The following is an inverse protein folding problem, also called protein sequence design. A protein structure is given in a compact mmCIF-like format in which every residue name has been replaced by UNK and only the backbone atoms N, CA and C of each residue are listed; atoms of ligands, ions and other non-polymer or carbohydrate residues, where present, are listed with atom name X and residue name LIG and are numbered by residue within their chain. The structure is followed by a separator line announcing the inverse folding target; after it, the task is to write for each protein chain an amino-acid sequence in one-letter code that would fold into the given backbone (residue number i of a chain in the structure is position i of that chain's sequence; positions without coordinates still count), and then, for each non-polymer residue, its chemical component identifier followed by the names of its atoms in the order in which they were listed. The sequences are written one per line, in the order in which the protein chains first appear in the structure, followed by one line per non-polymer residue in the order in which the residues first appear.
data_IF_222337687357
#
_entry.id   IF_222337687357
#
_cell.length_a   1.000
_cell.length_b   1.000
_cell.length_c   1.000
_cell.angle_alpha   90.00
_cell.angle_beta   90.00
_cell.angle_gamma   90.00
#
_symmetry.space_group_name_H-M   'P 1'
#
loop_
_entity.id
_entity.type
_entity.pdbx_description
1 polymer ?
#
# COMPACT_ATOMS: atom_id res chain seq x y z
N UNK A 1 22.15 0.88 -36.52
CA UNK A 1 22.23 0.81 -35.06
C UNK A 1 20.20 0.89 -34.57
N UNK A 2 20.53 0.28 -34.51
CA UNK A 2 18.72 -0.32 -33.58
C UNK A 2 18.32 0.91 -32.29
N UNK A 3 17.40 1.25 -32.57
CA UNK A 3 16.91 2.53 -31.85
C UNK A 3 16.16 1.56 -30.66
N UNK A 4 16.50 1.85 -28.99
CA UNK A 4 16.08 1.26 -28.22
C UNK A 4 15.09 2.07 -28.12
N UNK A 5 13.67 1.23 -28.18
CA UNK A 5 12.24 2.22 -27.95
C UNK A 5 12.38 1.98 -26.14
N UNK A 6 12.09 3.83 -25.46
CA UNK A 6 12.12 4.10 -24.96
C UNK A 6 10.61 3.76 -24.12
N UNK A 7 10.39 2.42 -23.54
CA UNK A 7 9.01 2.23 -22.65
C UNK A 7 9.42 3.18 -21.53
N UNK A 8 8.08 3.85 -21.76
CA UNK A 8 8.12 4.65 -20.68
C UNK A 8 7.13 3.85 -19.70
N UNK A 9 7.71 3.91 -18.06
CA UNK A 9 7.77 3.30 -16.96
C UNK A 9 6.16 2.92 -16.66
N UNK A 10 5.02 3.73 -17.11
CA UNK A 10 3.96 3.26 -17.19
C UNK A 10 3.35 2.26 -17.68
N UNK A 11 4.04 1.41 -18.10
CA UNK A 11 4.23 0.40 -19.46
C UNK A 11 5.50 -0.85 -19.04
N UNK A 12 5.97 -0.27 -18.25
CA UNK A 12 7.03 -1.53 -17.71
C UNK A 12 6.87 -1.61 -15.82
N UNK A 13 5.86 -1.28 -15.10
CA UNK A 13 5.64 -1.65 -14.13
C UNK A 13 4.71 -3.36 -13.96
N UNK A 14 4.81 -3.81 -13.13
CA UNK A 14 4.05 -5.31 -13.01
C UNK A 14 2.65 -5.00 -12.00
N UNK A 15 1.74 -4.24 -12.69
CA UNK A 15 0.12 -4.73 -11.80
C UNK A 15 -0.44 -5.58 -10.89
N UNK A 16 -0.38 -6.93 -12.00
CA UNK A 16 0.22 -8.35 -11.22
C UNK A 16 0.68 -8.31 -9.90
N UNK A 17 2.52 -8.56 -10.02
CA UNK A 17 3.17 -8.41 -9.04
C UNK A 17 2.78 -7.57 -7.49
N UNK A 18 2.48 -5.69 -8.10
CA UNK A 18 1.98 -5.29 -6.71
C UNK A 18 0.85 -5.40 -6.92
N UNK A 19 -0.57 -5.67 -7.24
CA UNK A 19 -2.08 -6.16 -6.56
C UNK A 19 -0.96 -7.95 -5.38
N UNK A 20 -0.58 -8.57 -6.25
CA UNK A 20 0.02 -9.31 -4.99
C UNK A 20 0.90 -9.54 -3.54
N UNK A 21 1.20 -8.14 -3.44
CA UNK A 21 1.46 -7.75 -2.43
C UNK A 21 0.63 -7.00 -1.18
N UNK A 22 -0.69 -6.65 -2.11
CA UNK A 22 -1.46 -6.28 -0.83
C UNK A 22 -1.80 -7.21 0.16
N UNK A 23 -2.08 -6.67 1.36
CA UNK A 23 -2.04 -6.97 2.55
C UNK A 23 -0.87 -8.23 2.85
N UNK A 24 0.10 -8.19 2.59
CA UNK A 24 1.44 -8.40 2.86
C UNK A 24 2.24 -7.46 3.72
N UNK A 25 3.31 -7.85 5.02
CA UNK A 25 4.11 -7.32 5.16
C UNK A 25 5.00 -7.10 4.44
N UNK A 26 5.86 -5.44 4.25
CA UNK A 26 6.57 -5.47 3.56
C UNK A 26 7.50 -4.31 4.39
N UNK A 27 9.41 -4.50 3.89
CA UNK A 27 9.92 -3.29 4.30
C UNK A 27 10.20 -2.57 3.12
N UNK A 28 9.98 -1.64 3.17
CA UNK A 28 10.13 -0.09 2.14
C UNK A 28 11.57 0.76 2.23
N UNK A 29 12.49 0.48 1.61
CA UNK A 29 13.81 1.23 2.22
C UNK A 29 13.98 2.60 1.19
N UNK A 30 14.16 3.63 1.29
CA UNK A 30 14.12 5.05 0.44
C UNK A 30 15.07 4.95 0.14
N UNK A 31 15.60 6.27 -0.60
CA UNK A 31 16.92 6.87 -1.22
C UNK A 31 17.58 7.27 -0.19
N UNK A 32 17.09 8.00 0.86
CA UNK A 32 17.86 8.61 2.07
C UNK A 32 18.03 7.59 3.13
N UNK A 33 17.89 6.27 2.61
CA UNK A 33 18.74 5.02 3.59
C UNK A 33 17.69 4.73 4.80
N UNK A 34 16.22 5.48 4.95
CA UNK A 34 15.18 5.42 5.50
C UNK A 34 14.22 4.24 5.39
N UNK A 35 14.17 3.36 6.53
CA UNK A 35 13.14 2.00 6.28
C UNK A 35 11.91 2.10 6.72
N UNK A 36 10.88 2.08 6.42
CA UNK A 36 9.52 2.01 6.77
C UNK A 36 8.89 0.72 6.23
N UNK A 37 8.33 -0.14 7.53
CA UNK A 37 7.63 -1.22 7.58
C UNK A 37 6.38 -1.73 8.13
N UNK A 38 5.25 -2.00 7.42
CA UNK A 38 4.03 -2.44 7.55
C UNK A 38 3.19 -3.21 6.53
N UNK A 39 1.73 -3.04 7.21
CA UNK A 39 1.16 -3.62 5.69
C UNK A 39 0.58 -2.97 4.51
N UNK A 40 1.25 -3.78 3.67
CA UNK A 40 -0.14 -2.84 2.20
C UNK A 40 -1.20 -2.56 2.34
N UNK A 41 -1.42 -1.67 2.33
CA UNK A 41 -3.13 -1.34 1.87
C UNK A 41 -3.42 -1.04 0.52
N UNK A 42 -2.50 -0.17 -0.53
CA UNK A 42 -2.36 -0.14 -1.91
C UNK A 42 -1.33 0.12 -2.18
N UNK A 43 -0.90 0.40 -3.37
CA UNK A 43 0.39 0.49 -4.74
C UNK A 43 -0.19 1.27 -5.48
N UNK A 44 -0.31 2.71 -5.45
CA UNK A 44 -0.39 3.64 -7.08
C UNK A 44 -0.10 2.80 -8.17
N UNK A 45 -0.65 2.23 -9.38
CA UNK A 45 0.73 1.71 -10.08
C UNK A 45 1.32 3.08 -11.35
N UNK A 46 0.64 4.08 -10.94
CA UNK A 46 1.40 5.40 -12.13
C UNK A 46 2.83 5.75 -11.08
N UNK A 47 2.67 6.32 -9.90
CA UNK A 47 3.54 6.85 -8.62
C UNK A 47 4.27 5.59 -7.97
N UNK A 48 3.77 4.48 -8.35
CA UNK A 48 4.40 3.76 -7.51
C UNK A 48 4.57 3.68 -6.00
N UNK A 49 3.93 4.80 -5.75
CA UNK A 49 3.72 5.12 -4.51
C UNK A 49 3.00 3.86 -3.29
N UNK A 50 3.69 3.54 -2.25
CA UNK A 50 3.17 2.59 -1.30
C UNK A 50 2.43 2.95 -0.29
N UNK A 51 1.35 2.92 0.39
CA UNK A 51 0.72 3.07 0.87
C UNK A 51 0.56 1.86 2.39
N UNK A 52 1.34 1.91 3.44
CA UNK A 52 1.63 1.04 4.22
C UNK A 52 0.29 1.59 5.56
N UNK A 53 0.23 0.43 6.42
CA UNK A 53 -1.03 0.56 7.51
C UNK A 53 0.04 -0.19 8.79
N UNK A 54 0.00 0.38 10.07
CA UNK A 54 1.19 0.13 10.75
C UNK A 54 -0.61 0.02 12.18
N UNK A 55 -0.85 -1.07 13.10
CA UNK A 55 -1.49 -1.37 14.15
C UNK A 55 -0.58 -1.19 15.52
N UNK A 56 -1.08 0.24 15.94
CA UNK A 56 -0.26 0.70 17.51
C UNK A 56 -1.09 1.06 18.34
N UNK A 57 -1.55 -0.30 19.14
CA UNK A 57 -2.66 -0.62 20.51
C UNK A 57 -3.80 -0.52 19.24
N UNK A 58 -4.32 0.76 20.29
CA UNK A 58 -5.84 1.07 19.15
C UNK A 58 -5.72 1.85 17.96
N UNK A 59 -4.43 2.42 17.81
CA UNK A 59 -4.51 3.79 16.83
C UNK A 59 -4.09 2.81 15.38
N UNK A 60 -4.39 3.71 14.87
CA UNK A 60 -4.02 3.38 13.18
C UNK A 60 -2.83 4.45 12.73
N UNK A 61 -1.62 3.57 12.09
CA UNK A 61 -1.21 4.77 11.86
C UNK A 61 -0.65 4.48 10.24
N UNK A 62 -0.98 5.53 9.33
CA UNK A 62 -0.90 5.09 7.64
C UNK A 62 0.36 5.88 7.28
N UNK A 63 1.24 4.83 6.19
CA UNK A 63 2.33 5.99 5.81
C UNK A 63 2.42 5.83 4.71
N UNK A 64 2.73 7.00 3.41
CA UNK A 64 2.67 7.29 2.46
C UNK A 64 3.90 6.95 1.96
N UNK A 65 4.41 6.23 1.44
CA UNK A 65 5.73 6.76 0.74
C UNK A 65 6.12 6.71 -0.82
N UNK A 66 6.47 7.42 -1.06
CA UNK A 66 6.37 8.22 -2.45
C UNK A 66 7.16 6.85 -3.25
N UNK A 67 6.57 6.17 -4.71
CA UNK A 67 7.66 5.96 -5.37
C UNK A 67 8.38 5.96 -6.05
N UNK A 68 8.64 7.37 -6.16
CA UNK A 68 10.32 8.11 -7.09
C UNK A 68 11.19 7.52 -6.19
N UNK A 69 10.93 7.95 -4.07
CA UNK A 69 12.07 7.90 -3.24
C UNK A 69 12.31 6.42 -2.71
N UNK A 70 11.76 5.34 -3.46
CA UNK A 70 11.58 4.08 -3.28
C UNK A 70 13.02 3.38 -3.73
N UNK A 71 13.95 2.78 -3.16
CA UNK A 71 14.83 2.01 -3.48
C UNK A 71 14.80 0.41 -3.46
N UNK A 72 13.80 -0.26 -2.87
CA UNK A 72 13.51 -1.33 -2.45
C UNK A 72 12.27 -1.49 -1.93
N UNK A 73 11.37 -2.48 -2.37
CA UNK A 73 10.54 -3.20 -1.17
C UNK A 73 10.42 -4.64 -1.36
N UNK A 74 10.92 -4.79 0.15
CA UNK A 74 11.48 -6.55 0.00
C UNK A 74 9.90 -6.99 1.04
N UNK A 75 8.76 -8.29 0.54
CA UNK A 75 8.12 -9.04 1.25
C UNK A 75 8.69 -9.54 2.31
N UNK A 76 8.26 -9.55 3.86
CA UNK A 76 8.59 -10.15 4.58
C UNK A 76 7.32 -11.72 5.22
N UNK A 77 8.04 -12.54 5.67
CA UNK A 77 7.46 -13.71 6.04
C UNK A 77 6.64 -13.51 7.48
N UNK A 78 6.08 -12.55 7.87
CA UNK A 78 4.88 -12.46 8.71
C UNK A 78 3.84 -13.10 7.94
N UNK A 79 3.10 -14.15 8.80
CA UNK A 79 2.00 -14.16 8.75
C UNK A 79 1.29 -13.06 9.26
N UNK A 80 0.22 -12.93 8.08
CA UNK A 80 -0.94 -11.82 8.40
C UNK A 80 -1.99 -12.41 9.54
N UNK A 81 -2.22 -11.59 10.56
CA UNK A 81 -2.88 -11.31 12.11
C UNK A 81 -4.31 -11.84 11.35
N UNK A 82 -5.40 -12.88 11.79
CA UNK A 82 -6.64 -12.71 12.01
C UNK A 82 -7.55 -11.76 11.66
N UNK A 83 -8.28 -11.44 10.27
CA UNK A 83 -8.95 -10.21 10.00
C UNK A 83 -8.31 -8.94 10.02
N UNK A 84 -6.89 -9.40 9.69
CA UNK A 84 -5.95 -7.81 9.35
C UNK A 84 -6.28 -7.50 7.54
N UNK A 85 -6.89 -8.36 6.91
CA UNK A 85 -7.36 -7.86 5.58
C UNK A 85 -8.71 -6.57 6.00
N UNK A 86 -9.30 -7.52 6.87
CA UNK A 86 -10.60 -6.22 6.68
C UNK A 86 -10.12 -5.31 7.65
N UNK A 87 -9.58 -5.53 8.37
CA UNK A 87 -8.84 -4.22 9.57
C UNK A 87 -8.16 -3.09 8.41
N UNK A 88 -7.24 -3.63 8.01
CA UNK A 88 -6.62 -2.60 6.88
C UNK A 88 -7.77 -2.46 5.89
N UNK A 89 -8.90 -2.53 5.02
CA UNK A 89 -9.55 -2.42 4.32
C UNK A 89 -10.57 -1.33 4.88
N UNK A 90 -11.12 -1.52 6.53
CA UNK A 90 -11.64 -0.44 7.04
C UNK A 90 -11.45 0.68 7.03
N UNK A 91 -9.80 1.08 6.72
CA UNK A 91 -9.42 2.38 7.14
C UNK A 91 -9.64 3.54 6.78
N UNK A 92 -10.44 3.12 5.24
CA UNK A 92 -11.02 4.01 3.99
C UNK A 92 -12.46 4.25 4.04
N UNK A 93 -12.73 2.99 4.75
CA UNK A 93 -14.56 2.74 4.86
C UNK A 93 -15.94 3.85 5.49
N UNK A 94 -15.86 4.38 4.74
CA UNK A 94 -17.08 5.11 5.49
C UNK A 94 -18.16 4.69 6.63
N UNK A 95 -17.89 5.29 7.69
CA UNK A 95 -19.18 4.52 8.67
C UNK A 95 -20.07 5.15 7.93
N UNK A 96 -21.23 3.81 7.82
CA UNK A 96 -22.73 3.94 7.79
C UNK A 96 -23.32 4.58 8.89
N UNK A 97 -23.28 5.97 8.46
CA UNK A 97 -24.63 6.70 9.98
C UNK A 97 -25.64 6.29 9.57
N UNK A 98 -26.25 5.48 9.92
CA UNK A 98 -27.88 5.02 9.65
C UNK A 98 -28.50 6.23 9.54
N UNK A 99 -29.18 6.88 8.65
CA UNK A 99 -29.93 7.97 8.38
C UNK A 99 -31.46 7.57 9.15
N UNK A 100 -31.50 7.21 10.45
CA UNK A 100 -32.81 7.22 10.86
C UNK A 100 -33.63 8.04 10.29
N UNK A 101 -34.45 8.34 9.01
CA UNK A 101 -35.32 8.76 8.37
C UNK A 101 -36.59 9.09 9.74
N UNK A 102 -36.16 9.73 10.47
CA UNK A 102 -37.71 10.28 11.63
C UNK A 102 -38.74 10.88 10.38
N UNK A 103 -39.75 10.20 9.81
CA UNK A 103 -40.87 10.64 8.95
C UNK A 103 -41.89 11.05 10.11
N UNK A 104 -42.13 12.20 10.86
CA UNK A 104 -43.25 12.54 11.64
C UNK A 104 -44.28 12.93 10.46
#
# INVERSE_FOLDING_TARGET
MEGKGHTHKIFSGDPVHQHSLIHRRVRVTTSDLKEHTGWVYTIDPVSESVILVNFIGEEKEVTIVLGYNIKSLTPLDDTPPPGLADAVDSIFKKEQVGDSLEYT
#
